data_IF_496317705899
#
_entry.id   IF_496317705899
#
_cell.length_a   1.000
_cell.length_b   1.000
_cell.length_c   1.000
_cell.angle_alpha   90.00
_cell.angle_beta   90.00
_cell.angle_gamma   90.00
#
_symmetry.space_group_name_H-M   'P 1'
#
loop_
_entity.id
_entity.type
_entity.pdbx_description
1 polymer ?
2 water ?
#
# COMPACT_ATOMS: atom_id res chain seq x y z
N UNK A 23 -10.34 -10.58 -5.39
CA UNK A 23 -9.29 -11.25 -6.16
C UNK A 23 -9.69 -11.52 -7.61
N UNK A 24 -10.70 -10.81 -8.11
CA UNK A 24 -11.16 -11.00 -9.46
C UNK A 24 -10.10 -10.48 -10.44
N UNK A 25 -10.22 -10.83 -11.73
CA UNK A 25 -9.13 -10.51 -12.66
C UNK A 25 -8.90 -9.04 -12.87
N UNK A 26 -9.91 -8.18 -12.66
CA UNK A 26 -9.74 -6.74 -12.69
C UNK A 26 -9.89 -6.16 -11.28
N UNK A 27 -9.08 -5.17 -10.96
CA UNK A 27 -9.26 -4.37 -9.76
C UNK A 27 -9.63 -2.94 -10.16
N UNK A 28 -10.62 -2.38 -9.49
CA UNK A 28 -11.03 -0.99 -9.70
C UNK A 28 -10.15 -0.06 -8.86
N UNK A 29 -10.16 1.22 -9.26
CA UNK A 29 -9.38 2.22 -8.54
C UNK A 29 -9.80 2.35 -7.08
N UNK A 30 -11.10 2.40 -6.74
CA UNK A 30 -11.42 2.52 -5.31
C UNK A 30 -10.90 1.35 -4.50
N UNK A 31 -11.02 0.12 -5.01
CA UNK A 31 -10.49 -1.02 -4.26
C UNK A 31 -8.98 -0.93 -4.17
N UNK A 32 -8.33 -0.59 -5.28
CA UNK A 32 -6.88 -0.49 -5.27
C UNK A 32 -6.40 0.53 -4.25
N UNK A 33 -7.05 1.68 -4.18
CA UNK A 33 -6.61 2.70 -3.21
C UNK A 33 -6.69 2.17 -1.79
N UNK A 34 -7.75 1.43 -1.47
CA UNK A 34 -7.85 0.90 -0.11
C UNK A 34 -6.85 -0.22 0.15
N UNK A 35 -6.57 -1.05 -0.86
CA UNK A 35 -5.56 -2.08 -0.67
C UNK A 35 -4.18 -1.48 -0.47
N UNK A 36 -3.88 -0.39 -1.16
CA UNK A 36 -2.58 0.27 -0.96
C UNK A 36 -2.50 0.88 0.43
N UNK A 37 -3.57 1.53 0.87
CA UNK A 37 -3.55 2.17 2.19
C UNK A 37 -3.41 1.14 3.30
N UNK A 38 -3.92 -0.07 3.11
CA UNK A 38 -3.86 -1.11 4.12
C UNK A 38 -2.62 -1.98 4.04
N UNK A 39 -1.77 -1.79 3.04
CA UNK A 39 -0.60 -2.61 2.88
C UNK A 39 -0.86 -3.99 2.33
N UNK A 40 -1.93 -4.15 1.53
CA UNK A 40 -2.35 -5.46 1.07
C UNK A 40 -2.20 -5.70 -0.42
N UNK A 41 -1.79 -4.70 -1.21
CA UNK A 41 -1.54 -4.88 -2.64
C UNK A 41 -0.11 -4.51 -2.98
N UNK A 42 0.45 -5.21 -3.95
CA UNK A 42 1.73 -4.89 -4.54
C UNK A 42 1.48 -4.47 -5.98
N UNK A 43 2.17 -3.45 -6.43
CA UNK A 43 1.98 -2.88 -7.75
C UNK A 43 3.14 -3.23 -8.65
N UNK A 44 2.83 -3.56 -9.91
CA UNK A 44 3.82 -3.85 -10.95
C UNK A 44 3.47 -3.04 -12.19
N UNK A 45 4.34 -2.09 -12.54
CA UNK A 45 4.22 -1.30 -13.76
C UNK A 45 4.87 -2.11 -14.86
N UNK A 46 4.08 -2.57 -15.82
CA UNK A 46 4.58 -3.45 -16.88
C UNK A 46 4.90 -2.70 -18.16
N UNK A 47 4.96 -1.37 -18.11
CA UNK A 47 5.43 -0.59 -19.23
C UNK A 47 6.96 -0.73 -19.36
N UNK A 48 7.50 -0.15 -20.43
CA UNK A 48 8.94 -0.17 -20.62
C UNK A 48 9.64 0.62 -19.52
N UNK A 49 10.94 0.35 -19.36
CA UNK A 49 11.74 1.06 -18.37
C UNK A 49 11.71 2.59 -18.59
N UNK A 50 11.81 3.03 -19.85
CA UNK A 50 11.75 4.46 -20.12
C UNK A 50 10.44 5.06 -19.66
N UNK A 51 9.33 4.35 -19.92
CA UNK A 51 8.03 4.86 -19.50
C UNK A 51 7.94 4.96 -18.00
N UNK A 52 8.31 3.89 -17.29
CA UNK A 52 8.17 3.89 -15.84
C UNK A 52 9.11 4.89 -15.18
N UNK A 53 10.29 5.12 -15.76
CA UNK A 53 11.24 6.07 -15.19
C UNK A 53 10.70 7.49 -15.21
N UNK A 54 9.80 7.78 -16.14
CA UNK A 54 9.24 9.12 -16.27
C UNK A 54 8.09 9.37 -15.31
N UNK A 55 7.67 8.37 -14.58
CA UNK A 55 6.61 8.51 -13.62
C UNK A 55 5.78 7.26 -13.61
N UNK A 56 5.35 6.88 -12.42
CA UNK A 56 4.59 5.64 -12.24
C UNK A 56 3.61 5.87 -11.09
N UNK A 57 2.82 4.84 -10.81
CA UNK A 57 2.00 4.87 -9.60
C UNK A 57 2.91 4.70 -8.40
N UNK A 58 2.80 5.56 -7.39
CA UNK A 58 3.73 5.49 -6.25
C UNK A 58 3.81 4.07 -5.71
N UNK A 59 5.04 3.60 -5.51
CA UNK A 59 5.30 2.30 -4.96
C UNK A 59 5.41 1.18 -5.99
N UNK A 60 5.11 1.43 -7.25
CA UNK A 60 5.09 0.36 -8.22
C UNK A 60 6.50 -0.09 -8.61
N UNK A 61 6.65 -1.40 -8.75
CA UNK A 61 7.88 -1.99 -9.25
C UNK A 61 7.78 -2.15 -10.75
N UNK A 62 8.79 -1.69 -11.49
CA UNK A 62 8.76 -1.80 -12.95
C UNK A 62 9.30 -3.16 -13.38
N UNK A 63 8.42 -3.99 -13.93
CA UNK A 63 8.80 -5.21 -14.62
C UNK A 63 8.14 -5.13 -15.98
N UNK A 64 8.84 -4.65 -17.00
CA UNK A 64 8.22 -4.58 -18.33
C UNK A 64 7.62 -5.91 -18.72
N UNK A 65 6.49 -5.86 -19.44
CA UNK A 65 5.80 -7.10 -19.77
C UNK A 65 6.71 -8.07 -20.52
N UNK A 66 7.63 -7.55 -21.35
CA UNK A 66 8.56 -8.40 -22.07
C UNK A 66 9.56 -9.10 -21.18
N UNK A 67 9.75 -8.63 -19.95
CA UNK A 67 10.61 -9.26 -18.94
C UNK A 67 9.85 -10.13 -17.97
N UNK A 68 8.52 -10.07 -17.95
CA UNK A 68 7.76 -10.61 -16.82
C UNK A 68 7.83 -12.13 -16.75
N UNK A 69 7.77 -12.82 -17.88
CA UNK A 69 7.89 -14.27 -17.84
C UNK A 69 9.20 -14.69 -17.18
N UNK A 70 10.30 -14.09 -17.61
CA UNK A 70 11.58 -14.43 -17.02
C UNK A 70 11.65 -14.04 -15.55
N UNK A 71 11.04 -12.90 -15.18
CA UNK A 71 11.02 -12.50 -13.77
C UNK A 71 10.28 -13.51 -12.91
N UNK A 72 9.14 -14.00 -13.39
CA UNK A 72 8.38 -14.96 -12.61
C UNK A 72 8.99 -16.35 -12.63
N UNK A 73 9.86 -16.65 -13.61
CA UNK A 73 10.51 -17.95 -13.68
C UNK A 73 11.84 -17.98 -12.94
N UNK A 74 12.50 -16.84 -12.75
CA UNK A 74 13.86 -16.88 -12.24
C UNK A 74 13.87 -17.14 -10.74
N UNK A 75 15.02 -17.61 -10.25
CA UNK A 75 15.12 -17.90 -8.84
C UNK A 75 14.95 -16.64 -7.99
N UNK A 76 14.45 -16.77 -6.77
CA UNK A 76 14.23 -15.58 -5.92
C UNK A 76 15.44 -14.67 -5.77
N UNK A 77 16.64 -15.22 -5.57
CA UNK A 77 17.80 -14.35 -5.40
C UNK A 77 18.12 -13.60 -6.70
N UNK A 78 17.85 -14.22 -7.85
CA UNK A 78 18.07 -13.53 -9.12
C UNK A 78 17.06 -12.41 -9.31
N UNK A 79 15.81 -12.64 -8.89
CA UNK A 79 14.81 -11.58 -8.94
C UNK A 79 15.23 -10.41 -8.06
N UNK A 80 15.67 -10.70 -6.84
CA UNK A 80 16.09 -9.63 -5.94
C UNK A 80 17.24 -8.84 -6.56
N UNK A 81 18.20 -9.55 -7.17
CA UNK A 81 19.34 -8.86 -7.77
C UNK A 81 18.89 -7.92 -8.88
N UNK A 82 18.02 -8.39 -9.78
CA UNK A 82 17.68 -7.58 -10.94
C UNK A 82 16.72 -6.45 -10.59
N UNK A 83 15.72 -6.74 -9.75
CA UNK A 83 14.62 -5.83 -9.49
C UNK A 83 14.69 -5.12 -8.15
N UNK A 84 15.62 -5.50 -7.27
CA UNK A 84 15.80 -4.84 -5.97
C UNK A 84 14.53 -4.93 -5.11
N UNK A 85 13.85 -6.07 -5.19
CA UNK A 85 12.63 -6.32 -4.44
C UNK A 85 12.49 -7.83 -4.33
N UNK A 86 11.63 -8.28 -3.41
CA UNK A 86 11.44 -9.70 -3.20
C UNK A 86 10.48 -10.27 -4.25
N UNK A 87 10.81 -11.45 -4.76
CA UNK A 87 9.97 -12.11 -5.76
C UNK A 87 8.62 -12.42 -5.13
N UNK A 88 7.52 -12.16 -5.83
CA UNK A 88 6.21 -12.57 -5.29
C UNK A 88 6.11 -14.08 -5.22
N UNK A 89 5.21 -14.54 -4.36
CA UNK A 89 4.93 -15.96 -4.17
C UNK A 89 3.57 -16.29 -4.78
N UNK A 90 3.41 -17.56 -5.19
CA UNK A 90 2.20 -17.95 -5.89
C UNK A 90 0.96 -17.73 -5.05
N UNK A 91 1.09 -17.81 -3.73
CA UNK A 91 -0.03 -17.62 -2.83
C UNK A 91 -0.30 -16.16 -2.51
N UNK A 92 0.39 -15.21 -3.14
CA UNK A 92 0.20 -13.82 -2.76
C UNK A 92 -1.15 -13.35 -3.26
N UNK A 93 -1.77 -12.43 -2.51
CA UNK A 93 -2.96 -11.82 -3.02
C UNK A 93 -2.68 -10.40 -3.53
N UNK A 94 -3.52 -9.95 -4.45
CA UNK A 94 -3.52 -8.59 -4.93
C UNK A 94 -2.16 -8.18 -5.47
N UNK A 95 -1.65 -9.01 -6.39
CA UNK A 95 -0.51 -8.65 -7.22
C UNK A 95 -1.10 -7.89 -8.41
N UNK A 96 -0.97 -6.57 -8.39
CA UNK A 96 -1.70 -5.70 -9.31
C UNK A 96 -0.76 -5.22 -10.40
N UNK A 97 -1.09 -5.57 -11.65
CA UNK A 97 -0.32 -5.18 -12.82
C UNK A 97 -1.03 -4.05 -13.55
N UNK A 98 -0.25 -3.16 -14.18
CA UNK A 98 -0.86 -2.09 -14.95
C UNK A 98 0.09 -1.56 -16.01
N UNK A 99 -0.49 -0.99 -17.07
CA UNK A 99 0.25 -0.16 -18.01
C UNK A 99 -0.40 1.23 -18.05
N UNK A 100 -0.32 1.98 -19.14
CA UNK A 100 -0.95 3.31 -19.18
C UNK A 100 -2.39 3.27 -19.68
N UNK A 101 -2.82 2.20 -20.36
CA UNK A 101 -4.15 2.15 -20.94
C UNK A 101 -4.84 0.79 -20.88
N UNK A 102 -4.21 -0.22 -20.27
CA UNK A 102 -4.86 -1.48 -19.94
C UNK A 102 -4.30 -2.69 -20.65
N UNK A 103 -3.84 -2.54 -21.89
CA UNK A 103 -3.59 -3.71 -22.73
C UNK A 103 -2.39 -4.51 -22.26
N UNK A 104 -1.26 -3.86 -21.95
CA UNK A 104 -0.11 -4.59 -21.44
C UNK A 104 -0.35 -5.09 -20.01
N UNK A 105 -1.10 -4.33 -19.22
CA UNK A 105 -1.48 -4.82 -17.90
C UNK A 105 -2.32 -6.09 -17.96
N UNK A 106 -3.24 -6.14 -18.93
CA UNK A 106 -4.03 -7.35 -19.14
C UNK A 106 -3.13 -8.52 -19.57
N UNK A 107 -2.26 -8.29 -20.55
CA UNK A 107 -1.34 -9.32 -20.99
C UNK A 107 -0.50 -9.84 -19.81
N UNK A 108 0.01 -8.93 -18.98
CA UNK A 108 0.83 -9.34 -17.85
C UNK A 108 0.02 -10.14 -16.84
N UNK A 109 -1.22 -9.73 -16.58
CA UNK A 109 -2.05 -10.42 -15.61
C UNK A 109 -2.34 -11.84 -16.07
N UNK A 110 -2.71 -11.97 -17.33
CA UNK A 110 -2.97 -13.30 -17.89
C UNK A 110 -1.72 -14.17 -17.82
N UNK A 111 -0.56 -13.59 -18.15
CA UNK A 111 0.69 -14.35 -18.08
C UNK A 111 0.95 -14.83 -16.65
N UNK A 112 0.84 -13.92 -15.69
CA UNK A 112 1.09 -14.29 -14.31
C UNK A 112 0.12 -15.37 -13.84
N UNK A 113 -1.17 -15.20 -14.14
CA UNK A 113 -2.13 -16.24 -13.78
C UNK A 113 -1.75 -17.58 -14.40
N UNK A 114 -1.29 -17.57 -15.65
CA UNK A 114 -0.97 -18.81 -16.34
C UNK A 114 0.20 -19.55 -15.71
N UNK A 115 1.03 -18.85 -14.95
CA UNK A 115 2.17 -19.45 -14.24
C UNK A 115 1.83 -19.79 -12.81
N UNK A 116 0.57 -19.64 -12.41
CA UNK A 116 0.12 -20.07 -11.11
C UNK A 116 -0.10 -18.97 -10.09
N UNK A 117 0.07 -17.70 -10.46
CA UNK A 117 -0.11 -16.58 -9.52
C UNK A 117 -1.57 -16.21 -9.49
N UNK A 118 -2.31 -16.89 -8.60
CA UNK A 118 -3.76 -16.75 -8.53
C UNK A 118 -4.18 -15.37 -8.03
N UNK A 119 -3.26 -14.61 -7.42
CA UNK A 119 -3.53 -13.28 -6.94
C UNK A 119 -3.28 -12.17 -7.93
N UNK A 120 -2.90 -12.51 -9.17
CA UNK A 120 -2.65 -11.49 -10.18
C UNK A 120 -3.95 -10.84 -10.62
N UNK A 121 -3.95 -9.50 -10.66
CA UNK A 121 -5.09 -8.72 -11.08
C UNK A 121 -4.62 -7.55 -11.94
N UNK A 122 -5.47 -7.12 -12.88
CA UNK A 122 -5.16 -6.01 -13.78
C UNK A 122 -5.89 -4.77 -13.28
N UNK A 123 -5.14 -3.68 -13.08
CA UNK A 123 -5.78 -2.38 -12.85
C UNK A 123 -6.13 -1.82 -14.25
N UNK A 124 -7.33 -2.18 -14.72
CA UNK A 124 -7.72 -1.88 -16.10
C UNK A 124 -7.80 -0.39 -16.38
N UNK A 125 -8.21 0.42 -15.40
CA UNK A 125 -8.23 1.85 -15.60
C UNK A 125 -6.85 2.40 -15.94
N UNK A 126 -5.82 1.81 -15.34
CA UNK A 126 -4.43 2.01 -15.74
C UNK A 126 -3.87 3.39 -15.37
N UNK A 127 -2.62 3.67 -15.79
CA UNK A 127 -1.94 4.88 -15.32
C UNK A 127 -2.65 6.15 -15.79
N UNK A 128 -3.21 6.17 -16.99
CA UNK A 128 -3.91 7.39 -17.40
C UNK A 128 -5.09 7.70 -16.49
N UNK A 129 -5.85 6.66 -16.07
CA UNK A 129 -6.93 6.90 -15.11
C UNK A 129 -6.36 7.33 -13.78
N UNK A 130 -5.29 6.69 -13.32
CA UNK A 130 -4.66 7.09 -12.08
C UNK A 130 -4.38 8.59 -12.10
N UNK A 131 -3.80 9.08 -13.21
CA UNK A 131 -3.47 10.49 -13.32
C UNK A 131 -4.71 11.37 -13.38
N UNK A 132 -5.78 10.86 -14.02
CA UNK A 132 -7.03 11.59 -14.21
C UNK A 132 -7.79 11.75 -12.90
N UNK A 133 -7.72 10.76 -12.03
CA UNK A 133 -8.48 10.75 -10.78
C UNK A 133 -7.64 11.18 -9.58
N UNK A 134 -6.36 11.47 -9.78
CA UNK A 134 -5.52 11.99 -8.71
C UNK A 134 -6.03 13.36 -8.30
N UNK A 135 -6.03 13.62 -7.00
CA UNK A 135 -6.55 14.89 -6.47
C UNK A 135 -5.63 16.04 -6.87
N UNK B 22 7.53 19.16 4.95
CA UNK B 22 6.79 18.05 4.38
C UNK B 22 6.71 16.89 5.38
N UNK B 23 5.66 16.08 5.26
CA UNK B 23 5.45 14.97 6.17
C UNK B 23 5.45 15.41 7.62
N UNK B 24 4.72 16.49 7.91
CA UNK B 24 4.70 17.08 9.24
C UNK B 24 3.91 16.20 10.22
N UNK B 25 4.00 16.48 11.52
CA UNK B 25 3.44 15.52 12.49
C UNK B 25 1.94 15.36 12.45
N UNK B 26 1.19 16.32 11.94
CA UNK B 26 -0.25 16.21 11.76
C UNK B 26 -0.58 16.20 10.27
N UNK B 27 -1.60 15.44 9.90
CA UNK B 27 -2.17 15.53 8.56
C UNK B 27 -3.62 15.98 8.67
N UNK B 28 -3.98 16.97 7.84
CA UNK B 28 -5.36 17.43 7.74
C UNK B 28 -6.17 16.52 6.83
N UNK B 29 -7.49 16.60 6.94
CA UNK B 29 -8.33 15.80 6.06
C UNK B 29 -8.13 16.17 4.59
N UNK B 30 -8.07 17.43 4.19
CA UNK B 30 -7.80 17.70 2.76
C UNK B 30 -6.53 17.04 2.26
N UNK B 31 -5.45 17.10 3.03
CA UNK B 31 -4.22 16.44 2.60
C UNK B 31 -4.38 14.92 2.60
N UNK B 32 -5.04 14.37 3.62
CA UNK B 32 -5.21 12.93 3.68
C UNK B 32 -5.99 12.42 2.47
N UNK B 33 -7.06 13.15 2.09
CA UNK B 33 -7.80 12.77 0.89
C UNK B 33 -6.88 12.68 -0.33
N UNK B 34 -6.00 13.66 -0.48
CA UNK B 34 -5.10 13.69 -1.62
C UNK B 34 -4.07 12.57 -1.56
N UNK B 35 -3.57 12.25 -0.37
CA UNK B 35 -2.60 11.17 -0.22
C UNK B 35 -3.24 9.82 -0.54
N UNK B 36 -4.46 9.59 -0.05
CA UNK B 36 -5.13 8.34 -0.33
C UNK B 36 -5.46 8.22 -1.81
N UNK B 37 -5.88 9.31 -2.44
CA UNK B 37 -6.17 9.26 -3.87
C UNK B 37 -4.92 8.91 -4.66
N UNK B 38 -3.76 9.39 -4.23
CA UNK B 38 -2.51 9.21 -4.97
C UNK B 38 -1.69 8.03 -4.46
N UNK B 39 -2.27 7.17 -3.61
CA UNK B 39 -1.59 5.96 -3.19
C UNK B 39 -0.38 6.17 -2.32
N UNK B 40 -0.26 7.33 -1.68
CA UNK B 40 0.97 7.70 -0.99
C UNK B 40 0.93 7.47 0.51
N UNK B 41 -0.23 7.12 1.06
CA UNK B 41 -0.39 6.91 2.49
C UNK B 41 -0.59 5.44 2.84
N UNK B 42 -0.13 5.09 4.02
CA UNK B 42 -0.65 3.95 4.74
C UNK B 42 -1.54 4.49 5.84
N UNK B 43 -2.59 3.76 6.17
CA UNK B 43 -3.52 4.14 7.23
C UNK B 43 -3.52 3.07 8.29
N UNK B 44 -3.47 3.53 9.54
CA UNK B 44 -3.52 2.66 10.72
C UNK B 44 -4.54 3.19 11.70
N UNK B 45 -5.57 2.39 11.95
CA UNK B 45 -6.56 2.65 13.00
C UNK B 45 -5.97 2.08 14.28
N UNK B 46 -5.62 2.96 15.22
CA UNK B 46 -4.95 2.53 16.45
C UNK B 46 -5.92 2.37 17.62
N UNK B 47 -7.22 2.37 17.33
CA UNK B 47 -8.20 2.04 18.34
C UNK B 47 -8.19 0.54 18.65
N UNK B 48 -8.95 0.15 19.64
CA UNK B 48 -9.06 -1.25 20.00
C UNK B 48 -9.70 -2.04 18.84
N UNK B 49 -9.49 -3.35 18.87
CA UNK B 49 -10.07 -4.21 17.85
C UNK B 49 -11.59 -4.12 17.83
N UNK B 50 -12.23 -4.00 18.99
CA UNK B 50 -13.69 -3.90 18.99
C UNK B 50 -14.18 -2.58 18.40
N UNK B 51 -13.41 -1.50 18.58
CA UNK B 51 -13.78 -0.24 17.94
C UNK B 51 -13.64 -0.33 16.42
N UNK B 52 -12.50 -0.84 15.96
CA UNK B 52 -12.28 -0.90 14.52
C UNK B 52 -13.23 -1.86 13.85
N UNK B 53 -13.62 -2.93 14.54
CA UNK B 53 -14.55 -3.90 13.95
C UNK B 53 -15.90 -3.29 13.63
N UNK B 54 -16.27 -2.23 14.33
CA UNK B 54 -17.56 -1.60 14.15
C UNK B 54 -17.55 -0.54 13.05
N UNK B 55 -16.40 -0.29 12.43
CA UNK B 55 -16.31 0.67 11.35
C UNK B 55 -14.99 1.41 11.44
N UNK B 56 -14.40 1.72 10.28
CA UNK B 56 -13.10 2.38 10.23
C UNK B 56 -13.05 3.26 8.98
N UNK B 57 -11.93 3.95 8.81
CA UNK B 57 -11.68 4.67 7.56
C UNK B 57 -11.31 3.65 6.49
N UNK B 58 -11.95 3.68 5.32
CA UNK B 58 -11.61 2.70 4.27
C UNK B 58 -10.11 2.67 3.99
N UNK B 59 -9.54 1.47 3.96
CA UNK B 59 -8.12 1.32 3.77
C UNK B 59 -7.30 1.25 5.03
N UNK B 60 -7.90 1.42 6.21
CA UNK B 60 -7.13 1.41 7.43
C UNK B 60 -6.86 0.00 7.95
N UNK B 61 -5.61 -0.25 8.32
CA UNK B 61 -5.22 -1.47 9.00
C UNK B 61 -5.31 -1.24 10.51
N UNK B 62 -5.98 -2.15 11.23
CA UNK B 62 -6.16 -1.97 12.67
C UNK B 62 -4.94 -2.51 13.41
N UNK B 63 -4.16 -1.62 14.01
CA UNK B 63 -3.10 -1.99 14.96
C UNK B 63 -3.37 -1.18 16.22
N UNK B 64 -4.06 -1.73 17.21
CA UNK B 64 -4.30 -0.99 18.45
C UNK B 64 -3.00 -0.39 18.99
N UNK B 65 -3.10 0.80 19.57
CA UNK B 65 -1.89 1.46 20.01
C UNK B 65 -1.10 0.61 21.00
N UNK B 66 -1.76 -0.21 21.82
CA UNK B 66 -1.04 -1.05 22.76
C UNK B 66 -0.29 -2.20 22.10
N UNK B 67 -0.59 -2.51 20.83
CA UNK B 67 0.14 -3.50 20.04
C UNK B 67 1.21 -2.88 19.16
N UNK B 68 1.22 -1.56 19.03
CA UNK B 68 1.99 -0.94 17.95
C UNK B 68 3.50 -1.06 18.15
N UNK B 69 3.98 -0.93 19.39
CA UNK B 69 5.42 -1.07 19.61
C UNK B 69 5.89 -2.44 19.15
N UNK B 70 5.17 -3.51 19.52
CA UNK B 70 5.56 -4.83 19.08
C UNK B 70 5.41 -5.00 17.58
N UNK B 71 4.34 -4.44 17.00
CA UNK B 71 4.13 -4.54 15.56
C UNK B 71 5.28 -3.91 14.78
N UNK B 72 5.77 -2.75 15.24
CA UNK B 72 6.85 -2.08 14.53
C UNK B 72 8.20 -2.72 14.78
N UNK B 73 8.34 -3.50 15.86
CA UNK B 73 9.58 -4.19 16.20
C UNK B 73 9.67 -5.60 15.61
N UNK B 74 8.54 -6.23 15.27
CA UNK B 74 8.55 -7.65 14.94
C UNK B 74 9.03 -7.89 13.51
N UNK B 75 9.42 -9.13 13.22
CA UNK B 75 9.87 -9.47 11.88
C UNK B 75 8.74 -9.32 10.86
N UNK B 76 9.06 -8.98 9.61
CA UNK B 76 7.99 -8.83 8.60
C UNK B 76 7.08 -10.04 8.46
N UNK B 77 7.61 -11.26 8.49
CA UNK B 77 6.75 -12.43 8.40
C UNK B 77 5.79 -12.52 9.58
N UNK B 78 6.26 -12.14 10.78
CA UNK B 78 5.38 -12.17 11.95
C UNK B 78 4.30 -11.11 11.83
N UNK B 79 4.65 -9.95 11.27
CA UNK B 79 3.66 -8.91 11.04
C UNK B 79 2.59 -9.39 10.08
N UNK B 80 3.01 -10.02 8.97
CA UNK B 80 2.05 -10.55 8.01
C UNK B 80 1.14 -11.61 8.63
N UNK B 81 1.71 -12.48 9.46
CA UNK B 81 0.91 -13.52 10.09
C UNK B 81 -0.17 -12.93 11.00
N UNK B 82 0.18 -11.90 11.76
CA UNK B 82 -0.78 -11.38 12.73
C UNK B 82 -1.78 -10.42 12.09
N UNK B 83 -1.30 -9.52 11.21
CA UNK B 83 -2.10 -8.43 10.69
C UNK B 83 -2.57 -8.64 9.25
N UNK B 84 -2.08 -9.67 8.57
CA UNK B 84 -2.51 -9.99 7.21
C UNK B 84 -2.29 -8.82 6.25
N UNK B 85 -1.14 -8.17 6.38
CA UNK B 85 -0.74 -7.02 5.57
C UNK B 85 0.77 -6.91 5.69
N UNK B 86 1.36 -6.10 4.82
CA UNK B 86 2.80 -5.92 4.81
C UNK B 86 3.24 -4.91 5.86
N UNK B 87 4.31 -5.24 6.58
CA UNK B 87 4.86 -4.32 7.57
C UNK B 87 5.31 -3.03 6.88
N UNK B 88 5.04 -1.86 7.45
CA UNK B 88 5.56 -0.62 6.86
C UNK B 88 7.08 -0.57 7.00
N UNK B 89 7.67 0.29 6.19
CA UNK B 89 9.11 0.45 6.13
C UNK B 89 9.50 1.80 6.75
N UNK B 90 10.72 1.85 7.31
CA UNK B 90 11.18 3.08 7.95
C UNK B 90 11.14 4.26 6.99
N UNK B 91 11.39 3.99 5.72
CA UNK B 91 11.51 4.99 4.67
C UNK B 91 10.15 5.43 4.12
N UNK B 92 9.05 4.80 4.54
CA UNK B 92 7.75 5.16 4.02
C UNK B 92 7.43 6.58 4.42
N UNK B 93 6.89 7.36 3.48
CA UNK B 93 6.81 8.82 3.63
C UNK B 93 5.56 9.31 4.37
N UNK B 94 4.47 8.57 4.35
CA UNK B 94 3.23 9.00 5.00
C UNK B 94 2.59 7.77 5.63
N UNK B 95 2.83 7.59 6.91
CA UNK B 95 2.26 6.51 7.71
C UNK B 95 1.29 7.20 8.65
N UNK B 96 0.00 7.15 8.34
CA UNK B 96 -1.01 7.95 9.02
C UNK B 96 -1.73 7.11 10.06
N UNK B 97 -1.64 7.55 11.31
CA UNK B 97 -2.28 6.92 12.45
C UNK B 97 -3.48 7.73 12.88
N UNK B 98 -4.52 7.06 13.37
CA UNK B 98 -5.68 7.78 13.86
C UNK B 98 -6.42 6.98 14.91
N UNK B 99 -7.09 7.71 15.82
CA UNK B 99 -8.13 7.12 16.66
C UNK B 99 -9.44 7.83 16.35
N UNK B 100 -10.37 7.92 17.31
CA UNK B 100 -11.63 8.59 17.04
C UNK B 100 -11.60 10.07 17.39
N UNK B 101 -10.64 10.53 18.19
CA UNK B 101 -10.64 11.92 18.61
C UNK B 101 -9.25 12.54 18.74
N UNK B 102 -8.17 11.82 18.37
CA UNK B 102 -6.85 12.38 18.20
C UNK B 102 -5.80 11.89 19.20
N UNK B 103 -6.23 11.49 20.40
CA UNK B 103 -5.31 11.33 21.51
C UNK B 103 -4.45 10.07 21.36
N UNK B 104 -5.08 8.93 21.05
CA UNK B 104 -4.32 7.70 20.78
C UNK B 104 -3.59 7.78 19.45
N UNK B 105 -4.17 8.47 18.46
CA UNK B 105 -3.44 8.69 17.22
C UNK B 105 -2.15 9.45 17.44
N UNK B 106 -2.19 10.47 18.30
CA UNK B 106 -0.99 11.23 18.65
C UNK B 106 0.02 10.33 19.35
N UNK B 107 -0.44 9.55 20.33
CA UNK B 107 0.44 8.63 21.04
C UNK B 107 1.12 7.67 20.07
N UNK B 108 0.35 7.12 19.12
CA UNK B 108 0.89 6.17 18.16
C UNK B 108 1.90 6.83 17.24
N UNK B 109 1.62 8.06 16.82
CA UNK B 109 2.53 8.77 15.93
C UNK B 109 3.85 9.02 16.62
N UNK B 110 3.80 9.48 17.87
CA UNK B 110 5.03 9.74 18.62
C UNK B 110 5.82 8.45 18.82
N UNK B 111 5.13 7.36 19.12
CA UNK B 111 5.82 6.09 19.29
C UNK B 111 6.50 5.65 18.00
N UNK B 112 5.76 5.71 16.89
CA UNK B 112 6.33 5.28 15.61
C UNK B 112 7.54 6.14 15.24
N UNK B 113 7.41 7.46 15.38
CA UNK B 113 8.54 8.34 15.09
C UNK B 113 9.74 7.95 15.94
N UNK B 114 9.51 7.63 17.22
CA UNK B 114 10.61 7.35 18.13
C UNK B 114 11.35 6.07 17.75
N UNK B 115 10.71 5.18 17.00
CA UNK B 115 11.33 3.94 16.54
C UNK B 115 11.93 4.07 15.14
N UNK B 116 11.97 5.29 14.60
CA UNK B 116 12.64 5.55 13.34
C UNK B 116 11.73 5.71 12.16
N UNK B 117 10.41 5.64 12.35
CA UNK B 117 9.47 5.80 11.24
C UNK B 117 9.22 7.29 11.04
N UNK B 118 10.11 7.91 10.25
CA UNK B 118 10.10 9.35 10.05
C UNK B 118 8.84 9.83 9.36
N UNK B 119 8.13 8.95 8.68
CA UNK B 119 6.92 9.30 7.98
C UNK B 119 5.65 9.21 8.79
N UNK B 120 5.74 8.93 10.10
CA UNK B 120 4.54 8.83 10.92
C UNK B 120 3.88 10.18 11.11
N UNK B 121 2.55 10.20 10.95
CA UNK B 121 1.75 11.40 11.05
C UNK B 121 0.41 11.06 11.70
N UNK B 122 -0.15 12.01 12.44
CA UNK B 122 -1.44 11.82 13.13
C UNK B 122 -2.55 12.54 12.36
N UNK B 123 -3.62 11.81 12.04
CA UNK B 123 -4.82 12.45 11.50
C UNK B 123 -5.63 12.96 12.70
N UNK B 124 -5.32 14.20 13.11
CA UNK B 124 -5.85 14.75 14.36
C UNK B 124 -7.38 14.89 14.33
N UNK B 125 -7.96 15.23 13.18
CA UNK B 125 -9.42 15.30 13.10
C UNK B 125 -10.07 13.96 13.42
N UNK B 126 -9.42 12.88 13.00
CA UNK B 126 -9.67 11.54 13.49
C UNK B 126 -10.98 10.96 12.94
N UNK B 127 -11.36 9.78 13.43
CA UNK B 127 -12.48 9.08 12.83
C UNK B 127 -13.80 9.83 12.98
N UNK B 128 -14.02 10.56 14.09
CA UNK B 128 -15.25 11.35 14.20
C UNK B 128 -15.34 12.37 13.08
N UNK B 129 -14.22 13.02 12.72
CA UNK B 129 -14.26 13.97 11.60
C UNK B 129 -14.49 13.25 10.28
N UNK B 130 -13.85 12.10 10.09
CA UNK B 130 -14.11 11.33 8.88
C UNK B 130 -15.60 11.05 8.72
N UNK B 131 -16.24 10.61 9.80
CA UNK B 131 -17.67 10.36 9.75
C UNK B 131 -18.47 11.62 9.43
N UNK B 132 -18.01 12.75 9.98
CA UNK B 132 -18.65 14.07 9.83
C UNK B 132 -18.56 14.59 8.41
N UNK B 133 -17.41 14.38 7.74
CA UNK B 133 -17.10 15.06 6.49
C UNK B 133 -16.98 14.14 5.28
N UNK B 134 -16.78 12.84 5.51
CA UNK B 134 -16.55 11.87 4.43
C UNK B 134 -17.58 10.76 4.38
N UNK B 135 -18.36 10.57 5.44
CA UNK B 135 -19.30 9.45 5.53
C UNK B 135 -18.53 8.14 5.68
#
# INVERSE_FOLDING_TARGET
>A
MGSSHHHHHHSSGLVPRGSHMAGAPTVSLPELRSLLASGRARLFDVRSREEAAAGTIPGALNIPVSELESALQMEPAAFQALYSAEKPKLEDEHLVFFCQMGKRGLQATQLARSLGYTGARNYAGAYREWLEKES
>B
MGSSHHHHHHSSGLVPRGSHMAGAPTVSLPELRSLLASGRARLFDVRSREEAAAGTIPGALNIPVSELESALQMEPAAFQALYSAEKPKLEDEHLVFFCQMGKRGLQATQLARSLGYTGARNYAGAYREWLEKES
#
